data_IF_302038849878
#
_entry.id   IF_302038849878
#
_cell.length_a   1.000
_cell.length_b   1.000
_cell.length_c   1.000
_cell.angle_alpha   90.00
_cell.angle_beta   90.00
_cell.angle_gamma   90.00
#
_symmetry.space_group_name_H-M   'P 1'
#
loop_
_entity.id
_entity.type
_entity.pdbx_description
1 polymer ?
#
# COMPACT_ATOMS: atom_id res chain seq x y z
N UNK A 1 8.53 40.87 -3.01
CA UNK A 1 7.83 39.55 -3.01
C UNK A 1 7.96 38.64 -1.66
N UNK A 2 6.99 38.21 -1.04
CA UNK A 2 6.83 37.25 -0.52
C UNK A 2 6.80 35.75 -0.22
N UNK A 3 7.91 35.30 -1.07
CA UNK A 3 8.31 33.83 -0.87
C UNK A 3 10.01 33.72 -0.25
N UNK A 4 9.51 32.65 0.78
CA UNK A 4 10.93 32.61 1.18
C UNK A 4 11.74 31.04 0.60
N UNK A 5 10.80 30.06 0.31
CA UNK A 5 11.22 29.18 -0.32
C UNK A 5 10.04 27.98 -1.61
N UNK A 6 10.22 27.01 -1.92
CA UNK A 6 9.62 26.18 -2.85
C UNK A 6 9.41 24.65 -2.25
N UNK A 7 8.91 24.08 -1.68
CA UNK A 7 9.40 22.28 -1.26
C UNK A 7 8.67 21.51 -2.06
N UNK A 8 8.51 20.25 -2.47
CA UNK A 8 8.25 19.54 -3.27
C UNK A 8 8.12 18.30 -2.73
N UNK A 9 6.85 17.55 -2.78
CA UNK A 9 6.44 16.06 -1.93
C UNK A 9 6.45 15.26 -3.29
N UNK A 10 6.32 13.81 -2.85
CA UNK A 10 5.93 12.71 -3.61
C UNK A 10 4.50 12.26 -3.66
N UNK A 11 4.18 11.68 -4.75
CA UNK A 11 2.40 11.19 -4.65
C UNK A 11 2.17 10.40 -3.21
N UNK A 12 3.26 9.27 -3.39
CA UNK A 12 3.44 8.52 -2.14
C UNK A 12 3.15 9.42 -0.77
N UNK A 13 3.86 10.63 -0.56
CA UNK A 13 4.09 11.28 0.80
C UNK A 13 2.84 11.95 0.85
N UNK A 14 1.91 12.76 -0.48
CA UNK A 14 0.57 13.17 -0.01
C UNK A 14 -0.22 12.30 -0.07
N UNK A 15 -0.27 10.63 -0.41
CA UNK A 15 -0.94 9.89 -0.09
C UNK A 15 -1.29 9.51 1.35
N UNK A 16 0.06 9.08 1.90
CA UNK A 16 0.72 9.09 3.77
C UNK A 16 -0.18 10.16 4.74
N UNK A 17 0.42 11.34 4.42
CA UNK A 17 -0.26 12.45 4.86
C UNK A 17 -2.02 12.95 4.73
N UNK A 18 -2.41 12.58 3.50
CA UNK A 18 -3.87 12.26 3.78
C UNK A 18 -4.52 10.92 4.24
N UNK A 19 -3.87 10.16 4.36
CA UNK A 19 -4.11 9.06 5.67
C UNK A 19 -3.96 9.42 6.83
N UNK A 20 -2.78 10.04 7.19
CA UNK A 20 -3.12 10.24 8.17
C UNK A 20 -3.94 11.87 9.31
N UNK A 21 -4.51 12.53 8.16
CA UNK A 21 -5.53 13.16 8.16
C UNK A 21 -6.64 12.57 8.19
N UNK A 22 -7.15 11.44 7.78
CA UNK A 22 -8.30 10.71 7.77
C UNK A 22 -8.28 10.30 8.97
N UNK A 23 -7.29 9.60 9.48
CA UNK A 23 -7.51 8.47 10.54
C UNK A 23 -7.54 9.05 11.97
N UNK A 24 -6.39 10.62 11.89
CA UNK A 24 -6.20 11.38 13.24
C UNK A 24 -6.89 12.38 13.30
N UNK A 25 -6.71 13.78 12.40
CA UNK A 25 -7.55 14.31 12.32
C UNK A 25 -9.05 14.14 11.93
N UNK A 26 -9.27 13.41 11.49
CA UNK A 26 -10.78 13.20 10.86
C UNK A 26 -11.28 14.29 9.39
N UNK A 27 -10.14 15.03 9.07
CA UNK A 27 -10.22 15.53 7.58
C UNK A 27 -10.09 14.82 6.49
N UNK A 28 -11.73 15.17 5.72
CA UNK A 28 -11.32 14.33 4.19
C UNK A 28 -10.92 15.50 3.12
N UNK A 29 -9.92 15.67 2.46
CA UNK A 29 -8.64 16.79 2.07
C UNK A 29 -8.75 15.91 0.60
N UNK A 30 -8.75 16.18 -0.08
CA UNK A 30 -7.55 15.98 -1.88
C UNK A 30 -6.36 16.12 -1.98
N UNK A 31 -5.79 15.60 -2.19
CA UNK A 31 -3.93 15.11 -2.28
C UNK A 31 -3.72 16.32 -2.34
N UNK A 32 -3.51 17.51 -3.30
CA UNK A 32 -3.47 18.56 -3.56
C UNK A 32 -3.01 19.46 -1.63
N UNK A 33 -4.49 19.23 -1.92
CA UNK A 33 -4.61 20.05 -0.17
C UNK A 33 -3.82 19.61 1.08
N UNK A 34 -3.43 18.40 0.74
CA UNK A 34 -2.31 17.66 1.92
C UNK A 34 -1.11 17.52 1.37
N UNK A 35 -0.91 18.51 0.73
CA UNK A 35 0.43 18.73 0.44
C UNK A 35 1.44 19.41 1.09
N UNK A 36 1.22 20.63 1.94
CA UNK A 36 1.73 21.07 2.93
C UNK A 36 1.76 20.02 4.48
N UNK A 37 1.02 19.27 4.39
CA UNK A 37 1.11 18.10 5.89
C UNK A 37 2.23 16.86 4.90
N UNK A 38 2.01 17.11 4.32
CA UNK A 38 3.04 15.61 3.43
C UNK A 38 4.54 16.63 3.79
N UNK A 39 4.96 17.68 3.46
CA UNK A 39 5.98 18.10 3.47
C UNK A 39 6.92 18.08 5.19
N UNK A 40 5.33 18.56 6.03
CA UNK A 40 5.92 18.12 7.19
C UNK A 40 6.19 16.61 8.00
N UNK A 41 5.39 15.95 7.17
CA UNK A 41 5.80 14.60 7.15
C UNK A 41 7.16 13.71 6.90
N UNK A 42 7.68 14.49 5.56
CA UNK A 42 8.55 13.96 4.95
C UNK A 42 9.90 14.33 5.65
N UNK A 43 9.91 16.03 5.81
CA UNK A 43 11.01 16.22 7.29
C UNK A 43 10.46 17.16 8.02
N UNK A 44 10.27 16.29 9.29
CA UNK A 44 9.80 16.90 10.46
C UNK A 44 10.36 17.99 10.83
N UNK A 45 11.91 18.24 10.97
CA UNK A 45 12.64 19.15 11.37
C UNK A 45 12.75 20.57 10.42
N UNK A 46 12.24 20.61 9.44
CA UNK A 46 12.57 21.54 8.31
C UNK A 46 12.23 22.80 8.60
N UNK A 47 11.09 22.51 9.70
CA UNK A 47 10.31 24.23 10.28
C UNK A 47 9.97 24.47 11.18
N UNK A 48 10.73 25.52 12.22
CA UNK A 48 11.11 25.68 13.80
C UNK A 48 9.50 26.34 13.81
N UNK A 49 9.74 26.42 14.88
CA UNK A 49 8.64 26.75 15.52
C UNK A 49 7.19 26.37 15.62
N UNK A 50 5.82 26.81 15.55
CA UNK A 50 4.34 26.65 15.40
C UNK A 50 4.20 26.78 13.78
N UNK A 51 3.89 25.33 13.65
CA UNK A 51 3.77 25.00 11.71
C UNK A 51 2.43 25.23 12.14
N UNK A 52 1.48 25.90 10.83
CA UNK A 52 -0.11 25.70 10.48
C UNK A 52 0.09 25.20 8.84
N UNK A 53 0.25 24.01 8.63
CA UNK A 53 -0.07 23.75 7.25
C UNK A 53 -1.74 23.86 7.01
N UNK A 54 -1.67 24.89 5.40
CA UNK A 54 -3.50 24.93 5.68
C UNK A 54 -3.51 23.88 4.31
N UNK A 55 -4.88 23.14 4.44
CA UNK A 55 -5.45 22.27 4.07
C UNK A 55 -6.25 23.27 2.75
N UNK A 56 -5.90 23.13 1.99
CA UNK A 56 -6.63 24.04 0.38
C UNK A 56 -7.70 23.67 -0.41
N UNK A 57 -7.93 22.65 0.23
CA UNK A 57 -9.21 21.83 -0.78
C UNK A 57 -9.66 19.93 -0.20
N UNK A 58 -10.78 20.18 -0.52
CA UNK A 58 -11.29 19.35 0.23
C UNK A 58 -12.69 18.32 -0.99
N UNK A 59 -12.37 18.57 -2.26
CA UNK A 59 -13.31 18.20 -3.23
C UNK A 59 -13.30 17.39 -3.76
N UNK A 60 -12.87 15.24 -3.05
CA UNK A 60 -12.43 14.65 -3.79
C UNK A 60 -13.78 13.94 -4.05
N UNK A 61 -13.42 13.17 -5.17
CA UNK A 61 -14.61 12.38 -5.42
C UNK A 61 -14.54 11.19 -4.98
N UNK A 62 -15.51 10.15 -4.85
CA UNK A 62 -15.74 9.20 -3.90
C UNK A 62 -14.84 8.04 -4.28
N UNK A 63 -14.29 7.93 -5.89
CA UNK A 63 -13.47 7.10 -6.32
C UNK A 63 -12.08 6.96 -6.25
N UNK A 64 -11.74 8.42 -6.41
CA UNK A 64 -10.48 9.10 -6.18
C UNK A 64 -9.88 8.73 -4.84
N UNK A 65 -11.26 9.14 -4.29
CA UNK A 65 -10.73 8.77 -2.31
C UNK A 65 -10.33 7.49 -2.05
N UNK A 66 -11.13 6.59 -2.78
CA UNK A 66 -10.97 5.23 -2.56
C UNK A 66 -9.38 4.39 -3.48
N UNK A 67 -8.89 5.24 -4.43
CA UNK A 67 -7.89 4.68 -5.33
C UNK A 67 -6.84 5.29 -4.41
N UNK A 68 -6.73 6.58 -3.75
CA UNK A 68 -5.73 7.19 -2.77
C UNK A 68 -5.64 6.94 -1.90
N UNK A 69 -6.38 6.15 -1.37
CA UNK A 69 -6.74 5.03 0.31
C UNK A 69 -6.14 4.01 0.32
N UNK A 70 -6.44 3.26 -1.15
CA UNK A 70 -5.37 2.04 -1.46
C UNK A 70 -4.00 2.24 -1.88
N UNK A 71 -3.54 3.12 -2.41
CA UNK A 71 -2.56 3.96 -2.88
C UNK A 71 -1.68 3.74 -1.46
N UNK A 72 -2.11 4.79 -0.75
CA UNK A 72 -1.81 5.27 0.92
C UNK A 72 -1.47 3.90 1.85
N UNK A 73 -2.29 3.17 2.04
CA UNK A 73 -2.18 1.89 2.50
C UNK A 73 -0.90 0.61 2.03
N UNK A 74 -1.01 1.03 0.47
CA UNK A 74 -0.01 0.35 0.21
C UNK A 74 1.29 0.76 0.59
N UNK A 75 1.53 2.11 0.61
CA UNK A 75 2.82 2.65 0.69
C UNK A 75 2.82 2.49 1.78
N UNK A 76 2.34 2.77 2.95
CA UNK A 76 2.41 2.53 4.17
C UNK A 76 2.39 0.89 4.61
N UNK A 77 3.01 0.06 3.81
CA UNK A 77 3.14 -1.39 3.85
C UNK A 77 1.84 -1.99 4.52
N UNK A 78 0.53 -1.46 4.61
CA UNK A 78 -0.68 -2.35 5.49
C UNK A 78 -1.42 -3.00 4.66
N UNK A 79 -1.11 -2.47 3.29
CA UNK A 79 -1.28 -3.78 2.07
C UNK A 79 -0.44 -4.17 1.12
N UNK A 80 -0.57 -5.40 1.08
CA UNK A 80 0.36 -6.07 0.62
C UNK A 80 0.15 -7.05 -0.90
N UNK A 81 0.40 -6.60 -2.19
CA UNK A 81 0.03 -7.77 -3.43
C UNK A 81 0.97 -8.40 -3.45
N UNK A 82 0.96 -9.61 -3.66
CA UNK A 82 1.57 -10.99 -4.27
C UNK A 82 1.22 -11.56 -5.35
N UNK A 83 2.31 -11.94 -6.31
CA UNK A 83 1.85 -12.50 -7.29
C UNK A 83 2.78 -13.91 -6.79
N UNK A 84 1.83 -15.40 -7.27
CA UNK A 84 2.62 -16.67 -6.60
C UNK A 84 2.28 -17.60 -7.63
N UNK A 85 3.40 -17.79 -8.46
CA UNK A 85 3.62 -18.86 -9.14
C UNK A 85 3.21 -20.40 -9.00
N UNK A 86 2.34 -21.17 -8.88
CA UNK A 86 2.40 -22.87 -8.72
C UNK A 86 2.29 -23.49 -9.97
N UNK A 87 2.88 -25.09 -9.47
CA UNK A 87 2.46 -26.34 -11.03
C UNK A 87 0.68 -26.31 -10.42
N UNK A 88 -0.56 -26.47 -11.54
CA UNK A 88 -1.50 -27.52 -11.17
C UNK A 88 -1.46 -28.34 -10.96
N UNK A 89 -1.73 -28.33 -9.59
CA UNK A 89 -1.79 -29.43 -8.66
C UNK A 89 -2.96 -29.07 -7.72
N UNK A 90 -3.63 -29.86 -7.28
CA UNK A 90 -4.71 -29.80 -6.26
C UNK A 90 -4.05 -29.35 -5.02
N UNK A 91 -4.29 -28.60 -4.34
CA UNK A 91 -4.14 -28.16 -2.70
C UNK A 91 -2.82 -27.14 -2.86
N UNK A 92 -1.98 -26.43 -3.74
CA UNK A 92 -1.47 -25.83 -3.84
C UNK A 92 -1.64 -24.10 -3.12
N UNK A 93 -3.14 -23.91 -3.42
CA UNK A 93 -3.74 -23.19 -3.32
C UNK A 93 -3.75 -23.00 -1.90
N UNK A 94 -4.71 -23.87 -1.21
CA UNK A 94 -4.86 -23.88 -0.08
C UNK A 94 -3.40 -24.25 1.17
N UNK A 95 -2.61 -24.76 0.42
CA UNK A 95 -0.93 -24.17 0.89
C UNK A 95 -0.34 -23.29 0.98
N UNK A 96 -0.53 -22.48 0.22
CA UNK A 96 -0.32 -20.85 0.12
C UNK A 96 -1.47 -20.23 1.28
N UNK A 97 -2.77 -20.48 1.19
CA UNK A 97 -3.50 -19.70 2.26
C UNK A 97 -3.26 -20.04 3.93
N UNK A 98 -3.20 -21.04 4.13
CA UNK A 98 -3.13 -21.89 5.18
C UNK A 98 -1.28 -20.96 5.39
N UNK A 99 -0.07 -21.08 4.64
CA UNK A 99 1.06 -19.90 4.95
C UNK A 99 0.61 -19.00 4.93
N UNK A 100 -0.03 -18.33 4.34
CA UNK A 100 -0.85 -17.16 4.54
C UNK A 100 -1.29 -16.49 6.27
N UNK A 101 -1.65 -17.47 6.53
CA UNK A 101 -2.86 -17.71 7.75
C UNK A 101 -1.52 -18.01 8.67
N UNK A 102 -1.03 -18.69 9.07
CA UNK A 102 0.19 -18.69 9.92
C UNK A 102 0.76 -17.76 10.27
N UNK A 103 1.52 -16.71 9.26
CA UNK A 103 1.62 -15.74 9.25
C UNK A 103 1.07 -14.44 9.60
N UNK A 104 0.07 -14.88 9.85
CA UNK A 104 -1.76 -13.64 10.35
C UNK A 104 -1.27 -12.74 9.15
N UNK A 105 -1.14 -13.02 8.26
CA UNK A 105 -1.92 -12.29 6.76
C UNK A 105 -3.03 -12.48 6.87
N UNK A 106 -3.71 -11.11 6.42
CA UNK A 106 -5.04 -11.42 6.27
C UNK A 106 -5.65 -11.13 5.01
N UNK A 107 -6.09 -11.85 4.04
CA UNK A 107 -6.30 -12.29 2.83
C UNK A 107 -7.55 -11.05 2.57
N UNK A 108 -7.61 -10.41 1.40
CA UNK A 108 -8.32 -9.75 0.74
C UNK A 108 -8.98 -10.43 -0.27
N UNK A 109 -8.66 -10.47 -1.34
CA UNK A 109 -8.97 -11.26 -2.48
C UNK A 109 -7.56 -12.19 -2.90
N UNK A 110 -8.40 -12.68 -4.06
CA UNK A 110 -7.22 -14.17 -4.68
C UNK A 110 -8.09 -14.40 -5.83
N UNK A 111 -7.35 -13.97 -7.00
CA UNK A 111 -7.46 -14.29 -8.13
C UNK A 111 -6.64 -15.03 -9.05
N UNK A 112 -7.26 -15.77 -9.82
CA UNK A 112 -6.15 -17.13 -10.53
C UNK A 112 -6.57 -16.42 -12.20
N UNK A 113 -5.06 -16.38 -12.33
CA UNK A 113 -4.58 -15.83 -13.67
C UNK A 113 -4.39 -17.08 -14.49
N UNK A 114 -4.86 -17.51 -15.62
CA UNK A 114 -4.40 -18.54 -16.24
C UNK A 114 -4.53 -18.25 -17.68
N UNK A 115 -4.01 -17.45 -17.89
CA UNK A 115 -3.92 -16.49 -18.98
C UNK A 115 -2.80 -15.81 -19.55
N UNK A 116 -2.28 -15.61 -18.29
CA UNK A 116 -0.61 -14.87 -18.88
C UNK A 116 -0.14 -15.66 -19.50
N UNK A 117 0.57 -14.92 -20.73
CA UNK A 117 1.73 -15.84 -21.84
C UNK A 117 3.28 -16.06 -20.84
N UNK A 118 3.16 -16.23 -19.73
CA UNK A 118 4.22 -16.61 -19.18
C UNK A 118 4.27 -17.91 -18.72
N UNK A 119 2.73 -18.20 -18.31
CA UNK A 119 2.51 -19.28 -17.72
C UNK A 119 2.66 -20.91 -18.67
N UNK A 120 3.78 -21.57 -18.29
CA UNK A 120 4.03 -22.94 -18.95
C UNK A 120 2.60 -23.71 -18.70
N UNK A 121 2.55 -24.93 -19.69
CA UNK A 121 1.22 -25.74 -19.92
C UNK A 121 1.23 -26.64 -17.89
N UNK A 122 0.19 -26.77 -17.50
CA UNK A 122 -0.09 -26.33 -16.27
C UNK A 122 0.54 -25.73 -15.03
N UNK A 123 0.73 -24.33 -15.39
CA UNK A 123 1.35 -23.52 -14.11
C UNK A 123 -0.14 -22.39 -14.20
N UNK A 124 -0.38 -22.06 -12.91
CA UNK A 124 -1.04 -21.28 -12.46
C UNK A 124 -0.60 -19.91 -11.75
N UNK A 125 -1.09 -18.89 -12.00
CA UNK A 125 -0.81 -17.64 -11.45
C UNK A 125 -1.44 -16.91 -10.51
N UNK A 126 -1.36 -16.81 -9.21
CA UNK A 126 -2.49 -16.14 -8.39
C UNK A 126 -1.72 -14.72 -7.54
N UNK A 127 -2.96 -14.27 -7.80
CA UNK A 127 -2.56 -12.49 -7.44
C UNK A 127 -3.73 -12.78 -6.52
N UNK A 128 -2.66 -12.42 -5.17
CA UNK A 128 -2.90 -12.45 -3.76
C UNK A 128 -3.22 -10.97 -3.49
N UNK A 129 -4.25 -10.26 -3.18
CA UNK A 129 -4.33 -8.98 -2.49
C UNK A 129 -4.32 -9.42 -0.66
N UNK A 130 -3.61 -8.34 0.28
CA UNK A 130 -3.52 -9.47 1.66
C UNK A 130 -3.23 -7.90 2.18
N UNK A 131 -4.07 -8.09 3.65
CA UNK A 131 -3.80 -6.78 4.83
C UNK A 131 -2.56 -7.27 5.73
N UNK A 132 -2.05 -6.35 5.88
CA UNK A 132 -0.58 -6.85 6.65
C UNK A 132 -0.63 -5.43 7.71
N UNK A 133 0.28 -5.66 9.01
CA UNK A 133 0.48 -4.95 10.71
C UNK A 133 1.45 -3.91 9.76
N UNK A 134 1.55 -3.74 8.73
CA UNK A 134 2.91 -2.50 8.68
C UNK A 134 3.78 -3.27 7.53
N UNK A 135 4.80 -1.81 7.26
CA UNK A 135 6.11 -2.31 5.99
C UNK A 135 6.68 -3.77 6.71
N UNK A 136 7.13 -3.76 7.82
CA UNK A 136 8.07 -5.12 8.54
C UNK A 136 7.32 -6.39 8.76
N UNK A 137 6.06 -5.95 8.85
CA UNK A 137 5.24 -7.08 8.65
C UNK A 137 4.86 -7.72 7.06
N UNK A 138 4.79 -7.06 6.44
CA UNK A 138 4.59 -7.28 5.07
C UNK A 138 6.00 -7.73 4.49
N UNK A 139 7.15 -6.99 4.52
CA UNK A 139 8.39 -7.61 4.05
C UNK A 139 8.87 -9.45 4.43
N UNK A 140 8.55 -9.12 6.10
CA UNK A 140 8.89 -10.57 7.00
C UNK A 140 7.56 -11.38 6.45
N UNK A 141 6.57 -11.47 6.13
CA UNK A 141 6.04 -12.44 4.88
C UNK A 141 6.18 -12.57 4.03
N UNK A 142 6.75 -11.88 3.13
CA UNK A 142 7.08 -12.03 1.40
C UNK A 142 8.57 -12.46 1.66
N UNK A 143 9.17 -12.22 2.66
CA UNK A 143 10.65 -13.46 3.21
C UNK A 143 9.74 -14.34 3.10
N UNK A 144 9.59 -15.02 4.06
CA UNK A 144 8.94 -16.47 4.84
C UNK A 144 8.66 -17.40 3.92
N UNK A 145 7.36 -16.90 2.86
CA UNK A 145 6.48 -17.13 1.69
C UNK A 145 8.25 -17.41 0.96
N UNK A 146 9.04 -17.08 0.22
CA UNK A 146 9.58 -17.29 -0.23
C UNK A 146 10.93 -18.97 0.14
N UNK A 147 10.99 -18.65 1.79
CA UNK A 147 11.36 -19.67 2.55
C UNK A 147 10.44 -21.50 2.13
N UNK A 148 9.71 -20.76 2.46
CA UNK A 148 8.87 -21.62 2.08
C UNK A 148 8.20 -22.46 1.09
N UNK A 149 9.35 -22.17 -0.14
CA UNK A 149 9.06 -22.24 -1.03
C UNK A 149 7.74 -21.86 -2.22
N UNK A 150 7.07 -20.67 -1.83
CA UNK A 150 6.40 -20.14 -2.71
C UNK A 150 6.87 -19.04 -4.10
N UNK A 151 6.57 -19.41 -5.19
CA UNK A 151 7.66 -19.06 -6.07
C UNK A 151 7.09 -17.42 -6.22
N UNK A 152 7.24 -16.63 -5.78
CA UNK A 152 7.14 -14.87 -5.73
C UNK A 152 7.42 -14.15 -7.16
N UNK A 153 6.43 -13.94 -7.87
CA UNK A 153 6.68 -13.00 -9.17
C UNK A 153 6.64 -11.66 -9.38
#
# INVERSE_FOLDING_TARGET
>A
EQLDDVVTVSEDAMSAALIGLLERAKMLVEPSGAAGVAALLDDPGRFEGPVVPVLSGGNIDALLLLDVIRHGLSAAGRFMQLRVRFSDRPGELMRLLTDLADLQVNVLDVAHDRSAESLGVREVEVAVQAATRGPDHAEASRRRLGELGHLLV
#
